data_IF_021738090478
#
_entry.id   IF_021738090478
#
_cell.length_a   1.000
_cell.length_b   1.000
_cell.length_c   1.000
_cell.angle_alpha   90.00
_cell.angle_beta   90.00
_cell.angle_gamma   90.00
#
_symmetry.space_group_name_H-M   'P 1'
#
loop_
_entity.id
_entity.type
_entity.pdbx_description
1 polymer ?
#
# COMPACT_ATOMS: atom_id res chain seq x y z
N UNK A 1 8.47 -16.74 -2.07
CA UNK A 1 8.65 -15.65 -3.21
C UNK A 1 7.60 -14.25 -2.71
N UNK A 2 7.96 -13.21 -3.07
CA UNK A 2 7.45 -11.46 -2.62
C UNK A 2 6.34 -11.58 -3.72
N UNK A 3 5.37 -10.97 -3.16
CA UNK A 3 4.38 -10.69 -4.49
C UNK A 3 4.76 -9.14 -5.05
N UNK A 4 4.45 -9.21 -5.68
CA UNK A 4 4.35 -8.00 -6.67
C UNK A 4 3.33 -6.52 -6.00
N UNK A 5 4.03 -5.07 -5.80
CA UNK A 5 3.35 -4.08 -5.71
C UNK A 5 2.53 -3.30 -6.68
N UNK A 6 2.14 -3.89 -7.51
CA UNK A 6 1.79 -3.59 -8.83
C UNK A 6 0.37 -2.90 -8.44
N UNK A 7 -0.18 -1.35 -8.74
CA UNK A 7 -1.26 -1.26 -8.82
C UNK A 7 -1.89 -1.87 -10.05
N UNK A 8 -3.29 -2.30 -9.92
CA UNK A 8 -3.80 -3.03 -10.82
C UNK A 8 -4.50 -1.63 -11.99
N UNK A 9 -3.63 -1.66 -13.18
CA UNK A 9 -4.25 -0.41 -13.97
C UNK A 9 -5.59 -0.64 -14.06
N UNK A 10 -6.59 0.57 -14.68
CA UNK A 10 -7.93 -0.10 -15.28
C UNK A 10 -7.98 -0.71 -16.40
N UNK A 11 -8.78 -1.30 -16.11
CA UNK A 11 -9.12 -2.80 -16.96
C UNK A 11 -10.50 -2.36 -16.51
N UNK A 12 -11.47 -1.54 -17.23
CA UNK A 12 -13.09 -2.03 -16.74
C UNK A 12 -13.72 -0.95 -16.07
N UNK A 13 -14.23 0.06 -16.11
CA UNK A 13 -15.07 0.64 -15.51
C UNK A 13 -14.98 1.26 -13.83
N UNK A 14 -13.20 0.97 -13.50
CA UNK A 14 -13.29 1.85 -12.12
C UNK A 14 -12.39 2.87 -11.92
N UNK A 15 -13.11 4.03 -11.57
CA UNK A 15 -12.18 4.96 -10.63
C UNK A 15 -10.95 5.03 -10.15
N UNK A 16 -9.62 5.63 -10.40
CA UNK A 16 -8.76 5.02 -10.11
C UNK A 16 -8.80 5.64 -8.36
N UNK A 17 -8.70 4.87 -7.66
CA UNK A 17 -8.63 5.09 -5.77
C UNK A 17 -8.09 6.96 -5.71
N UNK A 18 -7.01 6.96 -6.42
CA UNK A 18 -6.15 8.55 -6.51
C UNK A 18 -6.86 9.12 -6.95
N UNK A 19 -7.77 9.11 -7.81
CA UNK A 19 -9.09 10.03 -8.17
C UNK A 19 -9.76 10.73 -7.19
N UNK A 20 -9.98 10.12 -6.18
CA UNK A 20 -11.28 10.29 -5.77
C UNK A 20 -10.65 10.74 -4.13
N UNK A 21 -9.03 11.69 -3.90
CA UNK A 21 -8.30 11.63 -3.10
C UNK A 21 -8.47 13.08 -3.53
N UNK A 22 -9.02 14.71 -3.07
CA UNK A 22 -9.22 15.75 -3.68
C UNK A 22 -7.46 15.95 -3.71
N UNK A 23 -6.96 16.79 -4.61
CA UNK A 23 -5.75 17.12 -5.23
C UNK A 23 -4.91 18.48 -3.88
N UNK A 24 -5.68 18.92 -3.42
CA UNK A 24 -5.14 19.55 -1.74
C UNK A 24 -4.59 18.64 -0.78
N UNK A 25 -5.67 17.72 -0.53
CA UNK A 25 -5.29 16.34 0.32
C UNK A 25 -4.29 15.99 1.02
N UNK A 26 -3.52 16.18 2.53
CA UNK A 26 -1.99 16.21 2.71
C UNK A 26 -1.55 14.70 2.83
N UNK A 27 -2.67 13.87 2.31
CA UNK A 27 -2.43 12.08 2.07
C UNK A 27 -1.77 12.20 1.05
N UNK A 28 -1.90 13.14 -0.22
CA UNK A 28 -0.82 12.84 -1.30
C UNK A 28 0.29 13.33 -1.59
N UNK A 29 0.90 14.32 -0.60
CA UNK A 29 2.29 14.39 -0.16
C UNK A 29 3.03 13.13 0.77
N UNK A 30 2.18 12.91 1.73
CA UNK A 30 2.65 11.92 2.65
C UNK A 30 2.76 10.82 1.81
N UNK A 31 1.61 9.46 0.54
CA UNK A 31 1.72 9.02 -0.05
C UNK A 31 3.35 9.24 -1.33
N UNK A 32 3.79 10.56 -1.50
CA UNK A 32 5.09 10.34 -2.42
C UNK A 32 6.48 10.05 -1.40
N UNK A 33 6.29 10.97 0.02
CA UNK A 33 7.23 10.25 0.31
C UNK A 33 7.10 9.23 0.78
N UNK A 34 6.15 7.98 1.44
CA UNK A 34 6.09 6.77 1.63
C UNK A 34 6.59 6.03 0.51
N UNK A 35 6.11 6.06 -0.45
CA UNK A 35 6.39 5.49 -2.31
C UNK A 35 8.14 5.96 -2.44
N UNK A 36 8.59 6.96 -1.85
CA UNK A 36 9.64 6.65 -2.34
C UNK A 36 10.55 6.26 -1.19
N UNK A 37 10.13 6.19 -0.15
CA UNK A 37 10.76 5.61 1.14
C UNK A 37 11.03 3.80 0.53
N UNK A 38 9.66 3.16 0.20
CA UNK A 38 9.89 1.42 0.12
C UNK A 38 10.25 1.68 -1.03
N UNK A 39 10.61 2.07 -2.33
CA UNK A 39 11.43 2.06 -3.59
C UNK A 39 12.67 2.07 -2.89
N UNK A 40 13.36 2.51 -1.75
CA UNK A 40 14.79 2.68 -1.49
C UNK A 40 15.08 1.49 -0.39
N UNK A 41 13.82 0.44 0.06
CA UNK A 41 13.81 -0.69 0.62
C UNK A 41 13.49 -1.68 0.28
N UNK A 42 13.22 -1.66 -1.38
CA UNK A 42 12.88 -2.71 -2.19
C UNK A 42 14.03 -4.03 -1.98
N UNK A 43 15.54 -3.32 -2.33
CA UNK A 43 16.18 -4.82 -2.48
C UNK A 43 16.48 -5.53 -1.10
N UNK A 44 16.26 -4.59 0.23
CA UNK A 44 16.31 -5.07 1.20
C UNK A 44 15.26 -6.12 1.65
N UNK A 45 13.78 -5.62 0.62
CA UNK A 45 12.57 -6.43 1.32
C UNK A 45 13.24 -7.83 0.21
N UNK A 46 13.21 -7.78 -0.96
CA UNK A 46 13.74 -8.95 -2.00
C UNK A 46 14.27 -9.78 -1.41
N UNK A 47 15.60 -9.64 -0.94
CA UNK A 47 16.47 -10.61 -0.01
C UNK A 47 15.87 -11.24 1.41
N UNK A 48 14.70 -11.09 1.70
CA UNK A 48 13.93 -11.16 3.13
C UNK A 48 13.13 -12.46 2.95
N UNK A 49 12.85 -12.81 1.01
CA UNK A 49 11.92 -13.76 0.41
C UNK A 49 12.51 -14.67 -0.24
N UNK A 50 12.70 -16.08 -0.35
CA UNK A 50 12.71 -17.49 -1.15
C UNK A 50 12.89 -17.03 -2.44
N UNK A 51 12.91 -17.34 -3.66
CA UNK A 51 12.72 -17.24 -4.87
C UNK A 51 11.62 -18.10 -5.22
N UNK A 52 11.28 -19.17 -4.97
CA UNK A 52 10.25 -20.20 -5.00
C UNK A 52 8.89 -20.19 -3.79
N UNK A 53 8.10 -20.73 -4.11
CA UNK A 53 6.50 -20.91 -3.43
C UNK A 53 5.64 -19.78 -3.59
N UNK A 54 4.58 -20.21 -3.01
CA UNK A 54 3.44 -19.16 -3.08
C UNK A 54 3.67 -17.84 -2.71
N UNK A 55 3.37 -16.66 -3.54
CA UNK A 55 3.70 -15.47 -3.84
C UNK A 55 2.59 -14.59 -2.66
N UNK A 56 3.76 -14.08 -1.11
CA UNK A 56 2.86 -13.48 -0.20
C UNK A 56 2.75 -11.61 -0.52
N UNK A 57 1.59 -11.47 0.52
CA UNK A 57 1.19 -10.36 0.32
C UNK A 57 2.55 -9.45 0.25
N UNK A 58 3.09 -8.34 -0.44
CA UNK A 58 4.20 -7.44 -0.16
C UNK A 58 4.26 -6.51 0.63
N UNK A 59 5.32 -6.77 1.92
CA UNK A 59 5.29 -5.55 2.95
C UNK A 59 4.87 -4.43 2.58
N UNK A 60 5.26 -3.48 1.51
CA UNK A 60 4.66 -2.36 1.19
C UNK A 60 3.32 -2.15 0.92
N UNK A 61 2.25 -3.19 0.72
CA UNK A 61 0.72 -3.07 1.33
C UNK A 61 0.58 -3.04 2.33
N UNK A 62 1.38 -3.72 3.16
CA UNK A 62 0.87 -4.02 4.88
C UNK A 62 1.22 -2.47 5.46
N UNK A 63 2.33 -2.49 5.03
CA UNK A 63 2.93 -0.87 5.74
C UNK A 63 2.17 0.58 5.14
N UNK A 64 2.03 0.65 4.10
CA UNK A 64 0.83 1.56 3.74
C UNK A 64 -0.62 1.84 4.37
N UNK A 65 -0.84 0.26 4.34
CA UNK A 65 -2.21 -0.13 5.26
C UNK A 65 -2.21 0.36 6.75
N UNK A 66 -0.97 -0.24 7.68
CA UNK A 66 -0.96 0.41 8.72
C UNK A 66 -0.45 1.92 9.29
N UNK A 67 0.03 2.52 8.03
CA UNK A 67 0.40 4.18 8.34
C UNK A 67 -0.69 5.04 7.96
N UNK A 68 -1.80 4.56 7.24
CA UNK A 68 -3.46 4.53 7.16
C UNK A 68 -3.93 4.55 8.47
N UNK A 69 -4.13 3.46 9.08
CA UNK A 69 -4.44 3.00 10.19
C UNK A 69 -3.85 3.81 11.21
N UNK A 70 -2.49 4.28 11.54
CA UNK A 70 -1.91 5.43 12.14
C UNK A 70 -2.31 6.74 12.06
N UNK A 71 -2.49 7.13 10.92
CA UNK A 71 -3.03 8.62 10.46
C UNK A 71 -4.77 9.06 10.74
N UNK A 72 -5.08 7.83 10.44
CA UNK A 72 -6.83 7.97 10.90
C UNK A 72 -6.95 7.49 12.24
N UNK A 73 -6.12 7.23 13.41
CA UNK A 73 -5.98 6.75 14.26
C UNK A 73 -7.66 5.68 15.06
N UNK A 74 -7.31 4.66 13.73
CA UNK A 74 -8.02 3.60 13.95
C UNK A 74 -7.23 2.71 14.64
N UNK A 75 -7.93 1.71 15.34
CA UNK A 75 -7.63 0.87 16.63
C UNK A 75 -7.23 -0.01 16.53
N UNK A 76 -7.40 -0.36 15.38
CA UNK A 76 -7.52 -2.13 14.94
C UNK A 76 -7.42 -2.24 13.03
N UNK A 77 -5.90 -3.18 13.02
CA UNK A 77 -6.79 -3.64 11.56
C UNK A 77 -7.97 -4.37 10.87
N UNK A 78 -8.75 -4.96 11.85
CA UNK A 78 -10.09 -5.31 11.70
C UNK A 78 -11.25 -3.98 11.26
N UNK A 79 -10.76 -3.08 12.09
CA UNK A 79 -11.55 -1.67 11.96
C UNK A 79 -11.59 -1.33 10.63
N UNK A 80 -10.10 -1.63 10.36
CA UNK A 80 -9.86 -0.95 8.99
C UNK A 80 -10.24 -1.39 8.14
N UNK A 81 -10.47 -2.86 8.22
CA UNK A 81 -10.85 -3.43 6.93
C UNK A 81 -12.51 -3.33 7.25
N UNK A 82 -13.09 -3.38 8.08
CA UNK A 82 -14.27 -2.91 8.44
C UNK A 82 -14.93 -1.65 8.11
N UNK A 83 -14.12 -0.74 7.86
CA UNK A 83 -14.03 0.72 7.37
C UNK A 83 -13.91 0.70 5.54
N UNK A 84 -13.67 -0.12 5.25
CA UNK A 84 -13.17 -0.28 3.41
C UNK A 84 -14.15 -1.17 3.34
N UNK A 85 -15.01 -1.65 3.50
CA UNK A 85 -16.33 -2.24 3.08
C UNK A 85 -17.60 -1.23 2.93
#
# INVERSE_FOLDING_TARGET
MRGTDAASGSLFSYVELEDRIPARHPLRKIWQVVNDALARLDAEFDALYTDFGRPSIPPERLIRASLLQSLFSVRSERQLMEQMQ
#
